data_IF_389284854489
#
_entry.id   IF_389284854489
#
_cell.length_a   1.000
_cell.length_b   1.000
_cell.length_c   1.000
_cell.angle_alpha   90.00
_cell.angle_beta   90.00
_cell.angle_gamma   90.00
#
_symmetry.space_group_name_H-M   'P 1'
#
loop_
_entity.id
_entity.type
_entity.pdbx_description
1 polymer ?
#
# COMPACT_ATOMS: atom_id res chain seq x y z
N UNK A 1 -9.40 -7.95 10.03
CA UNK A 1 -8.04 -8.42 11.24
C UNK A 1 -7.95 -6.93 11.65
N UNK A 2 -7.40 -6.02 11.44
CA UNK A 2 -6.80 -4.82 12.66
C UNK A 2 -7.85 -4.50 13.83
N UNK A 3 -9.16 -4.89 13.51
CA UNK A 3 -9.75 -4.76 14.78
C UNK A 3 -9.48 -5.68 15.81
N UNK A 4 -9.77 -6.84 15.60
CA UNK A 4 -9.05 -8.27 16.27
C UNK A 4 -7.60 -7.76 16.96
N UNK A 5 -6.74 -7.67 16.02
CA UNK A 5 -5.53 -7.12 16.57
C UNK A 5 -5.36 -6.28 17.90
N UNK A 6 -6.07 -5.02 17.47
CA UNK A 6 -6.26 -4.56 18.38
C UNK A 6 -7.06 -4.53 19.80
N UNK A 7 -7.83 -5.34 19.88
CA UNK A 7 -8.75 -5.78 20.68
C UNK A 7 -7.85 -6.90 21.22
N UNK A 8 -7.09 -7.70 20.99
CA UNK A 8 -6.04 -8.90 21.18
C UNK A 8 -5.03 -8.23 21.54
N UNK A 9 -4.18 -7.64 21.06
CA UNK A 9 -2.81 -7.52 21.40
C UNK A 9 -2.99 -6.30 22.57
N UNK A 10 -3.54 -5.35 21.96
CA UNK A 10 -3.22 -4.08 22.55
C UNK A 10 -4.43 -3.87 23.95
N UNK A 11 -5.11 -5.26 23.71
CA UNK A 11 -6.48 -4.87 24.79
C UNK A 11 -7.62 -3.46 24.21
N UNK A 12 -7.71 -3.02 23.62
CA UNK A 12 -8.19 -1.42 23.05
C UNK A 12 -9.88 -1.77 23.18
N UNK A 13 -10.60 -0.58 23.89
CA UNK A 13 -12.27 -0.65 23.89
C UNK A 13 -12.76 -1.05 22.27
N UNK A 14 -13.78 -1.53 22.09
CA UNK A 14 -14.35 -1.50 21.06
C UNK A 14 -14.30 -0.26 19.91
N UNK A 15 -14.77 0.92 20.47
CA UNK A 15 -14.86 1.41 19.66
C UNK A 15 -13.11 2.52 19.21
N UNK A 16 -12.28 2.13 19.63
CA UNK A 16 -11.16 2.58 19.54
C UNK A 16 -10.30 1.64 18.46
N UNK A 17 -10.48 0.33 18.76
CA UNK A 17 -10.32 -1.07 17.90
C UNK A 17 -11.22 -0.76 16.33
N UNK A 18 -12.13 0.21 16.42
CA UNK A 18 -12.85 0.13 15.23
C UNK A 18 -11.81 1.35 14.42
N UNK A 19 -11.93 2.43 15.33
CA UNK A 19 -10.88 3.63 14.39
C UNK A 19 -9.76 3.09 13.98
N UNK A 20 -8.90 1.93 14.65
CA UNK A 20 -7.62 1.42 14.51
C UNK A 20 -8.08 0.48 12.68
N UNK A 21 -9.12 -0.22 12.90
CA UNK A 21 -9.61 -0.51 11.87
C UNK A 21 -10.10 -0.16 10.77
N UNK A 22 -10.84 1.54 11.00
CA UNK A 22 -11.38 2.20 9.90
C UNK A 22 -10.06 2.97 9.32
N UNK A 23 -8.82 3.43 10.17
CA UNK A 23 -7.71 4.26 9.92
C UNK A 23 -6.71 3.32 9.15
N UNK A 24 -6.47 2.18 8.97
CA UNK A 24 -6.00 1.45 8.29
C UNK A 24 -6.42 0.82 6.77
N UNK A 25 -8.44 0.34 6.71
CA UNK A 25 -8.98 0.25 6.02
C UNK A 25 -9.01 1.02 4.78
N UNK A 26 -9.43 2.35 5.19
CA UNK A 26 -9.71 3.69 4.56
C UNK A 26 -8.38 4.99 4.76
N UNK A 27 -7.19 4.78 5.21
CA UNK A 27 -6.17 4.67 5.00
C UNK A 27 -5.86 5.11 3.60
N UNK A 28 -4.70 5.72 3.39
CA UNK A 28 -4.05 6.21 2.01
C UNK A 28 -3.33 5.04 1.62
N UNK A 29 -2.81 4.24 2.25
CA UNK A 29 -2.16 3.15 2.06
C UNK A 29 -3.20 2.23 1.11
N UNK A 30 -4.32 1.48 1.98
CA UNK A 30 -4.70 0.79 1.86
C UNK A 30 -5.57 0.88 0.58
N UNK A 31 -6.10 2.52 0.40
CA UNK A 31 -6.94 2.69 -0.51
C UNK A 31 -6.48 2.83 -2.27
N UNK A 32 -5.04 3.17 -1.99
CA UNK A 32 -4.01 3.45 -3.40
C UNK A 32 -3.55 2.30 -3.78
N UNK A 33 -3.98 1.48 -3.01
CA UNK A 33 -3.90 -0.20 -3.52
C UNK A 33 -5.14 -1.11 -4.41
N UNK A 34 -5.97 0.23 -4.52
CA UNK A 34 -7.19 -0.57 -5.01
C UNK A 34 -6.74 -0.89 -6.66
N UNK A 35 -6.00 -0.41 -7.44
CA UNK A 35 -5.65 -0.26 -8.95
C UNK A 35 -4.30 -1.50 -8.87
N UNK A 36 -4.22 -2.40 -7.90
CA UNK A 36 -3.36 -3.29 -7.69
C UNK A 36 -4.28 -4.28 -6.78
N UNK A 37 -4.95 -5.03 -7.56
CA UNK A 37 -6.31 -6.05 -7.06
C UNK A 37 -5.23 -7.56 -6.19
N UNK A 38 -4.24 -7.69 -6.47
CA UNK A 38 -3.34 -8.31 -6.33
C UNK A 38 -2.43 -8.42 -4.90
N UNK A 39 -2.29 -7.51 -4.83
CA UNK A 39 -1.44 -6.57 -3.43
C UNK A 39 -2.17 -6.18 -2.72
N UNK A 40 -4.13 -5.32 -3.29
CA UNK A 40 -4.82 -5.45 -1.90
C UNK A 40 -5.09 -7.05 -1.52
N UNK A 41 -5.53 -7.55 -2.16
CA UNK A 41 -5.95 -9.21 -1.65
C UNK A 41 -4.85 -9.37 -0.46
N UNK A 42 -3.65 -9.94 -1.05
CA UNK A 42 -2.63 -10.05 0.05
C UNK A 42 -2.63 -9.20 1.38
N UNK A 43 -2.19 -8.12 1.21
CA UNK A 43 -2.74 -6.91 2.04
C UNK A 43 -3.55 -7.02 3.28
N UNK A 44 -5.11 -7.48 2.54
CA UNK A 44 -6.00 -7.51 3.57
C UNK A 44 -5.61 -8.74 4.77
N UNK A 45 -5.31 -9.53 4.28
CA UNK A 45 -4.31 -11.04 5.16
C UNK A 45 -3.59 -10.74 6.28
N UNK A 46 -2.63 -9.37 5.91
CA UNK A 46 -1.69 -8.94 6.94
C UNK A 46 -2.04 -8.77 8.33
N UNK A 47 -3.02 -8.30 8.59
CA UNK A 47 -3.20 -7.66 10.52
C UNK A 47 -3.47 -9.33 11.12
N UNK A 48 -3.95 -10.23 10.21
CA UNK A 48 -4.55 -11.06 10.88
C UNK A 48 -2.99 -12.32 11.52
N UNK A 49 -1.98 -12.13 10.42
CA UNK A 49 -0.62 -12.25 11.37
C UNK A 49 -0.54 -12.38 12.49
N UNK A 50 -0.79 -10.65 13.33
CA UNK A 50 -0.72 -9.90 14.56
C UNK A 50 -2.00 -10.65 15.15
N UNK A 51 -2.90 -11.50 14.91
CA UNK A 51 -4.04 -11.27 15.75
C UNK A 51 -3.88 -12.99 16.18
N UNK A 52 -2.79 -13.82 15.33
CA UNK A 52 -2.82 -15.48 15.20
C UNK A 52 -1.62 -15.54 16.33
N UNK A 53 -0.58 -14.89 16.28
CA UNK A 53 0.30 -14.65 16.83
C UNK A 53 0.05 -13.10 17.81
N UNK A 54 -0.71 -13.09 18.50
CA UNK A 54 -0.50 -12.26 20.04
C UNK A 54 -0.63 -13.25 20.85
N UNK A 55 0.07 -13.06 21.96
CA UNK A 55 0.20 -13.54 23.52
C UNK A 55 -1.17 -13.83 23.43
N UNK A 56 -1.26 -15.01 24.20
CA UNK A 56 -2.23 -15.76 24.92
C UNK A 56 -2.03 -17.04 25.40
N UNK A 57 -3.44 -17.49 26.37
CA UNK A 57 -2.88 -18.43 27.88
C UNK A 57 -2.48 -20.06 27.01
N UNK A 58 -3.50 -20.58 26.44
CA UNK A 58 -3.55 -21.77 25.90
C UNK A 58 -4.16 -21.62 24.27
N UNK A 59 -3.32 -21.10 23.07
CA UNK A 59 -4.05 -22.21 22.02
C UNK A 59 -2.80 -23.33 21.59
N UNK A 60 -3.12 -24.34 21.23
CA UNK A 60 -2.19 -25.20 20.90
C UNK A 60 -1.54 -24.65 19.80
N UNK A 61 0.07 -24.90 19.80
CA UNK A 61 0.87 -24.58 18.82
C UNK A 61 0.90 -24.97 17.29
N UNK A 62 0.37 -25.99 17.15
CA UNK A 62 0.15 -26.82 15.96
C UNK A 62 -1.31 -26.08 15.04
N UNK A 63 -1.83 -24.96 15.57
CA UNK A 63 -3.56 -24.55 15.42
C UNK A 63 -2.80 -23.58 14.70
N UNK A 64 -1.64 -22.67 15.66
CA UNK A 64 -2.07 -21.65 15.08
C UNK A 64 -0.52 -21.53 13.94
N UNK A 65 0.09 -22.78 13.76
CA UNK A 65 0.86 -22.80 12.37
C UNK A 65 -0.11 -22.79 11.47
N UNK A 66 -0.79 -23.77 11.21
CA UNK A 66 -1.60 -24.22 10.46
C UNK A 66 -2.82 -22.89 10.22
N UNK A 67 -2.78 -21.83 11.11
CA UNK A 67 -3.26 -20.82 10.50
C UNK A 67 -2.80 -19.70 9.93
N UNK A 68 -1.07 -19.79 10.33
CA UNK A 68 -0.01 -18.75 9.58
C UNK A 68 -0.16 -19.43 8.44
N UNK A 69 -0.37 -20.70 8.46
CA UNK A 69 0.49 -21.55 6.66
C UNK A 69 -1.17 -20.67 6.34
N UNK A 70 -1.93 -21.39 6.24
CA UNK A 70 -3.28 -20.28 5.21
C UNK A 70 -3.30 -19.22 5.26
N UNK A 71 -2.79 -18.12 5.99
CA UNK A 71 -2.81 -17.02 5.61
C UNK A 71 -1.70 -16.49 4.19
N UNK A 72 -0.40 -17.44 4.76
CA UNK A 72 0.94 -17.07 3.97
C UNK A 72 0.17 -17.46 2.58
N UNK A 73 -0.35 -18.74 2.57
CA UNK A 73 -0.82 -19.44 1.20
C UNK A 73 -1.96 -18.68 0.28
N UNK A 74 -2.97 -18.15 1.15
CA UNK A 74 -3.40 -17.14 0.89
C UNK A 74 -2.95 -15.71 0.15
N UNK A 75 -1.72 -15.09 0.50
CA UNK A 75 -0.83 -13.81 0.09
C UNK A 75 -0.21 -14.26 -1.44
N UNK A 76 0.16 -15.65 -0.94
CA UNK A 76 0.99 -15.90 -2.15
C UNK A 76 0.05 -16.64 -3.44
N UNK A 77 -1.38 -17.17 -3.31
CA UNK A 77 -2.28 -17.35 -3.96
C UNK A 77 -3.01 -16.30 -4.70
N UNK A 78 -2.58 -15.05 -3.94
CA UNK A 78 -3.04 -13.85 -4.64
C UNK A 78 -2.39 -13.31 -5.43
N UNK A 79 -1.34 -13.61 -6.18
CA UNK A 79 -0.11 -13.47 -7.10
C UNK A 79 0.66 -12.57 -7.08
N UNK A 80 0.85 -12.18 -5.78
CA UNK A 80 1.78 -10.82 -5.09
C UNK A 80 2.70 -11.94 -4.32
N UNK A 81 4.03 -11.89 -4.54
CA UNK A 81 4.78 -13.03 -3.50
C UNK A 81 5.87 -12.02 -2.76
N UNK A 82 6.00 -10.72 -3.24
CA UNK A 82 6.23 -9.87 -2.57
C UNK A 82 5.79 -9.13 -1.25
N UNK A 83 4.06 -9.02 -1.29
CA UNK A 83 3.16 -9.00 -0.12
C UNK A 83 3.77 -10.36 0.71
N UNK A 84 3.74 -11.07 0.20
CA UNK A 84 4.23 -12.56 1.73
C UNK A 84 5.26 -12.31 2.46
N UNK A 85 6.92 -11.46 1.47
CA UNK A 85 7.88 -11.36 1.57
C UNK A 85 7.39 -10.08 2.96
N UNK A 86 7.01 -9.31 2.29
CA UNK A 86 6.80 -8.11 3.30
C UNK A 86 6.29 -8.34 4.19
N UNK A 87 5.37 -9.29 4.08
CA UNK A 87 4.09 -9.42 5.65
C UNK A 87 4.78 -10.26 6.87
N UNK A 88 5.59 -11.30 6.00
CA UNK A 88 7.01 -12.42 6.58
C UNK A 88 7.63 -11.62 7.42
N UNK A 89 8.55 -10.79 6.96
CA UNK A 89 9.70 -9.41 7.59
C UNK A 89 9.36 -9.03 8.58
N UNK A 90 7.99 -8.34 8.20
CA UNK A 90 7.30 -7.04 9.57
C UNK A 90 7.24 -7.97 10.06
N UNK A 91 6.22 -8.98 10.07
CA UNK A 91 5.48 -9.78 11.41
C UNK A 91 7.30 -10.64 12.31
N UNK A 92 8.11 -11.19 11.94
CA UNK A 92 9.10 -11.06 12.05
C UNK A 92 9.98 -10.31 13.28
N UNK A 93 10.09 -9.03 12.37
CA UNK A 93 10.65 -7.87 13.18
C UNK A 93 9.98 -7.52 14.20
N UNK A 94 8.23 -7.19 14.36
CA UNK A 94 7.91 -7.03 15.53
C UNK A 94 7.97 -8.30 16.33
N UNK A 95 7.90 -9.53 16.15
CA UNK A 95 8.09 -10.87 16.98
C UNK A 95 9.43 -10.26 17.72
N UNK A 96 10.47 -10.09 17.00
CA UNK A 96 11.96 -9.77 17.49
C UNK A 96 11.92 -8.22 18.60
N UNK A 97 11.10 -7.60 18.25
CA UNK A 97 11.04 -6.70 18.99
C UNK A 97 10.31 -7.01 20.57
N UNK A 98 9.41 -7.55 20.10
CA UNK A 98 9.00 -8.24 21.09
C UNK A 98 9.40 -9.21 22.38
N UNK A 99 10.63 -10.10 21.74
CA UNK A 99 11.27 -11.44 22.06
C UNK A 99 12.31 -9.92 23.18
N UNK A 100 12.80 -8.70 22.66
CA UNK A 100 13.91 -7.99 22.82
C UNK A 100 13.01 -7.46 24.63
N UNK A 101 11.58 -6.68 24.35
CA UNK A 101 11.26 -5.67 25.27
C UNK A 101 10.08 -6.15 26.02
N UNK A 102 9.69 -7.71 25.73
CA UNK A 102 8.62 -8.30 26.34
C UNK A 102 9.17 -9.53 26.75
N UNK A 103 8.03 -11.19 26.74
CA UNK A 103 8.16 -12.35 27.19
C UNK A 103 8.64 -12.73 26.00
N UNK A 104 10.03 -13.30 26.06
CA UNK A 104 11.18 -13.70 25.60
C UNK A 104 10.25 -15.31 25.21
N UNK A 105 10.02 -16.15 26.06
CA UNK A 105 9.30 -17.50 25.70
C UNK A 105 8.31 -17.65 25.13
N UNK A 106 7.52 -15.93 25.18
CA UNK A 106 6.03 -16.27 24.41
C UNK A 106 6.76 -15.82 23.37
N UNK A 107 7.70 -14.80 22.57
CA UNK A 107 8.06 -14.56 21.24
C UNK A 107 8.83 -15.42 20.42
N UNK A 108 9.55 -16.24 21.51
CA UNK A 108 10.03 -17.19 20.69
C UNK A 108 9.07 -18.53 20.28
N UNK A 109 8.43 -19.02 20.58
CA UNK A 109 7.43 -19.57 20.31
C UNK A 109 6.04 -18.99 19.19
N UNK A 110 6.20 -17.99 18.98
CA UNK A 110 5.13 -16.92 17.84
C UNK A 110 6.42 -17.16 16.51
N UNK A 111 7.73 -16.57 16.79
CA UNK A 111 8.94 -16.71 15.71
C UNK A 111 8.83 -18.27 15.09
N UNK A 112 8.76 -19.59 15.81
CA UNK A 112 8.76 -20.68 15.36
C UNK A 112 7.58 -20.99 15.05
N UNK A 113 6.32 -20.86 15.43
CA UNK A 113 4.81 -21.01 14.55
C UNK A 113 4.95 -20.01 13.61
N UNK A 114 5.70 -18.54 13.43
CA UNK A 114 5.84 -18.09 11.76
C UNK A 114 6.46 -18.92 10.73
N UNK A 115 7.53 -19.60 11.63
CA UNK A 115 8.36 -20.93 10.97
C UNK A 115 8.04 -21.70 10.20
N UNK A 116 7.30 -22.48 11.01
CA UNK A 116 6.64 -23.61 11.15
C UNK A 116 5.06 -23.32 10.07
N UNK A 117 4.63 -21.86 9.96
CA UNK A 117 3.62 -21.98 9.49
C UNK A 117 3.67 -21.50 8.06
N UNK A 118 5.01 -20.38 7.49
CA UNK A 118 5.73 -20.46 6.32
C UNK A 118 6.08 -21.57 5.05
N UNK A 119 6.74 -22.55 6.43
CA UNK A 119 6.96 -24.18 5.56
C UNK A 119 5.82 -24.51 5.38
N UNK A 120 5.05 -24.92 5.91
CA UNK A 120 3.69 -25.23 5.69
C UNK A 120 2.75 -24.57 4.51
N UNK A 121 2.97 -23.43 4.60
CA UNK A 121 2.47 -22.92 3.51
C UNK A 121 2.85 -23.13 1.70
N UNK A 122 3.82 -23.46 1.76
CA UNK A 122 4.72 -24.20 0.65
C UNK A 122 3.87 -24.55 -0.41
N UNK A 123 3.67 -26.13 0.83
CA UNK A 123 2.78 -27.48 -0.01
C UNK A 123 1.39 -26.58 -0.44
N UNK A 124 0.99 -26.55 1.01
CA UNK A 124 -0.33 -25.14 -0.10
C UNK A 124 -0.31 -24.12 -1.23
N UNK A 125 0.24 -23.20 -1.57
CA UNK A 125 0.72 -22.44 -2.53
C UNK A 125 1.50 -23.13 -3.62
N UNK A 126 1.42 -24.87 -3.68
CA UNK A 126 2.84 -25.23 -4.59
C UNK A 126 1.96 -25.01 -6.14
N UNK A 127 0.95 -25.51 -6.82
CA UNK A 127 0.25 -25.30 -7.64
C UNK A 127 0.92 -23.66 -8.47
N UNK A 128 1.04 -22.98 -7.71
CA UNK A 128 1.50 -21.61 -8.19
C UNK A 128 2.81 -21.50 -8.01
N UNK A 129 3.70 -21.61 -6.91
CA UNK A 129 4.69 -21.75 -6.75
C UNK A 129 6.23 -22.63 -7.47
N UNK A 130 5.66 -23.58 -7.68
CA UNK A 130 6.54 -24.79 -8.65
C UNK A 130 6.17 -24.05 -10.18
N UNK A 131 5.45 -23.57 -10.94
CA UNK A 131 5.06 -23.09 -12.04
C UNK A 131 5.88 -22.10 -12.01
N UNK A 132 6.02 -21.09 -10.76
CA UNK A 132 7.01 -19.79 -10.51
C UNK A 132 8.49 -19.76 -10.59
N UNK A 133 8.13 -21.09 -9.72
CA UNK A 133 9.78 -21.76 -10.13
C UNK A 133 10.82 -22.03 -10.97
N UNK A 134 9.92 -22.72 -11.52
CA UNK A 134 10.64 -23.18 -13.17
C UNK A 134 10.93 -21.69 -14.29
N UNK A 135 9.07 -20.83 -14.01
CA UNK A 135 9.87 -19.43 -15.47
C UNK A 135 10.14 -18.80 -14.67
N UNK A 136 10.92 -18.70 -13.69
CA UNK A 136 11.55 -17.84 -12.67
C UNK A 136 13.51 -18.01 -13.31
N UNK A 137 13.63 -19.74 -13.37
CA UNK A 137 14.92 -19.98 -13.55
C UNK A 137 15.43 -19.49 -15.31
N UNK A 138 14.10 -19.18 -15.90
CA UNK A 138 14.06 -19.73 -17.05
C UNK A 138 14.19 -17.31 -17.78
N UNK A 139 13.83 -16.63 -16.84
CA UNK A 139 13.67 -15.52 -16.56
C UNK A 139 15.19 -14.61 -16.75
N UNK A 140 14.74 -13.68 -17.58
CA UNK A 140 16.13 -12.60 -17.39
C UNK A 140 16.31 -12.25 -15.85
N UNK A 141 15.90 -12.75 -14.82
CA UNK A 141 16.28 -12.25 -13.23
C UNK A 141 16.31 -13.22 -12.67
N UNK A 142 16.86 -14.80 -13.39
CA UNK A 142 17.03 -15.76 -12.26
C UNK A 142 17.94 -15.89 -11.41
N UNK A 143 19.45 -14.58 -11.27
CA UNK A 143 20.02 -14.45 -10.15
C UNK A 143 19.49 -13.21 -9.29
N UNK A 144 18.01 -12.82 -9.05
CA UNK A 144 17.50 -11.68 -9.03
C UNK A 144 17.81 -10.46 -9.50
N UNK A 145 17.68 -9.05 -9.04
CA UNK A 145 17.72 -7.90 -9.75
C UNK A 145 19.27 -7.11 -9.01
N UNK A 146 19.41 -6.51 -10.48
CA UNK A 146 20.49 -5.25 -10.05
C UNK A 146 20.30 -4.56 -9.06
N UNK A 147 21.30 -4.15 -8.61
CA UNK A 147 21.20 -2.92 -7.18
C UNK A 147 20.07 -1.71 -7.60
N UNK A 148 20.44 -1.44 -8.76
CA UNK A 148 19.58 -0.22 -9.38
C UNK A 148 18.31 -0.28 -9.45
N UNK A 149 17.58 -1.42 -10.02
CA UNK A 149 16.15 -2.13 -9.86
C UNK A 149 15.78 -2.08 -8.72
N UNK A 150 16.62 -3.09 -8.09
CA UNK A 150 16.17 -3.46 -6.45
C UNK A 150 15.75 -2.15 -5.65
N UNK A 151 16.52 -1.16 -5.49
CA UNK A 151 16.18 0.15 -4.55
C UNK A 151 15.31 1.25 -5.77
N UNK A 152 14.92 0.92 -7.30
CA UNK A 152 13.77 1.34 -7.66
C UNK A 152 12.69 1.64 -7.15
N UNK A 153 12.03 2.76 -7.06
CA UNK A 153 10.57 3.56 -6.75
C UNK A 153 10.90 3.58 -5.36
N UNK A 154 12.22 3.66 -4.57
CA UNK A 154 12.14 4.59 -3.21
C UNK A 154 11.96 5.67 -3.07
N UNK A 155 11.53 5.46 -1.47
CA UNK A 155 10.79 6.62 -0.98
C UNK A 155 11.36 7.51 -0.67
N UNK A 156 11.04 8.69 -1.82
CA UNK A 156 12.26 9.58 -1.20
C UNK A 156 11.62 10.90 -0.17
N UNK A 157 12.94 11.54 0.30
CA UNK A 157 12.85 11.97 1.88
C UNK A 157 11.97 13.20 1.68
N UNK A 158 12.32 13.80 0.32
CA UNK A 158 10.90 15.05 -0.11
C UNK A 158 9.65 15.00 -0.24
N UNK A 159 9.54 13.78 -0.60
CA UNK A 159 8.03 13.11 -0.61
C UNK A 159 7.67 12.96 0.73
N UNK A 160 7.86 12.97 1.58
CA UNK A 160 7.56 12.81 3.07
C UNK A 160 6.12 13.56 3.77
N UNK A 161 5.65 14.60 3.35
CA UNK A 161 5.04 15.29 3.93
C UNK A 161 4.02 14.91 2.45
N UNK A 162 3.97 15.08 1.27
CA UNK A 162 3.10 14.33 0.43
C UNK A 162 2.58 13.22 0.08
N UNK A 163 3.21 12.37 0.89
CA UNK A 163 2.90 10.72 1.12
C UNK A 163 2.78 10.26 2.56
N UNK A 164 2.49 11.36 3.58
CA UNK A 164 2.20 10.95 4.88
C UNK A 164 0.59 11.62 4.94
N UNK A 165 0.13 12.85 4.35
CA UNK A 165 -0.34 13.82 5.09
C UNK A 165 -1.87 14.07 3.57
N UNK A 166 -2.75 14.19 3.69
CA UNK A 166 -3.73 14.04 3.13
C UNK A 166 -3.32 15.10 1.97
N UNK A 167 -3.19 14.91 0.76
CA UNK A 167 -3.38 16.06 -1.10
C UNK A 167 -4.54 16.65 -0.81
N UNK A 168 -5.92 16.57 -1.19
CA UNK A 168 -7.13 17.19 -1.17
C UNK A 168 -7.26 17.86 -2.27
N UNK A 169 -7.01 16.71 -3.31
CA UNK A 169 -7.18 16.91 -4.80
C UNK A 169 -5.71 17.11 -5.79
N UNK A 170 -4.68 16.73 -5.04
CA UNK A 170 -3.76 16.45 -5.50
C UNK A 170 -3.08 15.13 -4.98
N UNK A 171 -3.04 14.08 -6.24
CA UNK A 171 -3.23 12.74 -6.17
C UNK A 171 -1.40 12.61 -6.16
N UNK A 172 -0.55 11.08 -5.88
CA UNK A 172 0.76 11.10 -5.58
C UNK A 172 0.63 9.85 -6.28
N UNK A 173 1.91 9.64 -6.99
CA UNK A 173 2.42 7.59 -7.07
C UNK A 173 1.41 6.31 -6.11
N UNK A 174 0.39 5.93 -6.36
CA UNK A 174 -0.06 5.02 -5.65
C UNK A 174 1.23 4.38 -4.59
N UNK A 175 2.39 3.86 -4.96
CA UNK A 175 3.27 2.70 -3.88
C UNK A 175 3.81 4.24 -2.95
N UNK A 176 3.72 5.72 -3.23
CA UNK A 176 4.31 6.51 -2.01
C UNK A 176 3.28 7.22 -1.19
N UNK A 177 2.11 6.28 -1.99
CA UNK A 177 1.10 7.13 -0.77
C UNK A 177 0.64 5.79 0.44
N UNK A 178 0.71 7.05 1.84
CA UNK A 178 0.30 6.10 3.17
C UNK A 178 -0.18 7.53 4.00
N UNK A 179 -1.19 8.49 3.12
CA UNK A 179 -1.74 9.47 3.79
C UNK A 179 -2.50 8.84 5.44
N UNK A 180 -2.11 9.57 6.19
CA UNK A 180 -3.21 9.54 7.35
C UNK A 180 -3.89 11.13 7.40
N UNK A 181 -5.17 11.45 7.76
CA UNK A 181 -5.68 13.03 8.22
C UNK A 181 -4.57 13.51 9.71
N UNK A 182 -4.11 14.72 9.45
CA UNK A 182 -3.73 15.74 10.75
C UNK A 182 -4.04 15.02 12.34
N UNK A 183 -4.68 14.70 12.34
CA UNK A 183 -6.01 14.27 13.24
C UNK A 183 -5.53 12.95 13.62
N UNK A 184 -5.26 11.87 12.90
CA UNK A 184 -5.05 10.78 12.87
C UNK A 184 -3.38 10.60 13.31
N UNK A 185 -2.37 11.39 12.84
CA UNK A 185 -1.22 11.63 12.96
C UNK A 185 -0.54 12.09 14.60
N UNK A 186 -1.45 12.83 14.79
CA UNK A 186 -1.64 13.87 15.85
C UNK A 186 -2.14 12.29 17.35
N UNK A 187 -3.03 12.14 17.06
CA UNK A 187 -3.49 10.87 17.64
C UNK A 187 -2.09 9.43 17.45
N UNK A 188 -1.26 9.38 16.88
CA UNK A 188 -0.76 8.48 17.00
C UNK A 188 0.88 8.94 17.46
N UNK A 189 1.50 10.11 17.29
CA UNK A 189 2.24 10.77 18.03
C UNK A 189 1.85 10.97 19.28
N UNK A 190 1.15 11.37 19.88
CA UNK A 190 0.43 11.00 21.17
C UNK A 190 0.67 9.63 21.93
N UNK A 191 -0.23 9.04 21.12
CA UNK A 191 0.41 7.33 21.21
C UNK A 191 1.95 7.07 21.73
N UNK A 192 2.32 7.30 20.56
CA UNK A 192 4.05 7.36 20.75
C UNK A 192 4.77 7.99 21.46
N UNK A 193 4.50 9.22 22.08
CA UNK A 193 5.49 9.99 22.59
C UNK A 193 5.05 9.14 24.37
N UNK A 194 3.36 9.52 24.71
CA UNK A 194 3.08 9.37 25.98
C UNK A 194 1.98 7.67 26.31
N UNK A 195 2.27 7.17 25.10
CA UNK A 195 1.04 5.69 25.51
C UNK A 195 1.95 4.75 26.57
N UNK A 196 3.37 5.04 26.05
CA UNK A 196 3.85 3.67 26.71
C UNK A 196 4.88 3.99 28.15
N UNK A 197 3.90 5.03 28.74
CA UNK A 197 4.04 5.28 29.80
C UNK A 197 4.16 4.09 31.01
N UNK A 198 2.82 3.18 30.79
CA UNK A 198 2.62 2.04 31.77
C UNK A 198 3.16 1.14 31.17
N UNK A 199 3.78 0.09 32.32
CA UNK A 199 4.96 -1.05 32.27
C UNK A 199 3.89 -2.24 30.98
N UNK A 200 2.85 -2.25 31.57
CA UNK A 200 2.06 -2.93 30.16
C UNK A 200 2.47 -2.89 28.80
N UNK A 201 1.79 -1.16 28.46
CA UNK A 201 1.36 -0.51 27.17
C UNK A 201 2.76 -0.25 26.62
N UNK A 202 3.89 -0.42 27.39
CA UNK A 202 5.28 -0.37 26.71
C UNK A 202 5.70 -1.24 25.84
N UNK A 203 5.00 -2.41 26.75
CA UNK A 203 5.83 -3.35 26.11
C UNK A 203 4.86 -3.97 24.75
N UNK A 204 3.92 -3.37 24.64
CA UNK A 204 3.07 -3.53 23.25
C UNK A 204 3.56 -2.16 22.12
N UNK A 205 3.22 -1.16 22.74
CA UNK A 205 3.71 0.16 21.66
C UNK A 205 5.07 0.29 21.66
N UNK A 206 5.89 -0.16 22.36
CA UNK A 206 7.26 0.17 21.70
C UNK A 206 7.45 -0.98 20.39
N UNK A 207 7.27 -2.52 20.02
CA UNK A 207 7.25 -2.97 19.19
C UNK A 207 6.41 -2.67 17.99
N UNK A 208 5.63 -1.66 18.32
CA UNK A 208 4.68 -1.15 17.07
C UNK A 208 5.48 -0.22 16.48
N UNK A 209 6.16 1.09 17.51
CA UNK A 209 7.09 2.13 17.25
C UNK A 209 8.39 1.70 16.29
N UNK A 210 8.99 0.53 16.61
CA UNK A 210 10.06 0.06 16.39
C UNK A 210 9.77 -0.35 14.84
N UNK A 211 8.53 -0.93 14.84
CA UNK A 211 7.74 -1.53 12.99
C UNK A 211 7.66 -0.27 12.61
N UNK A 212 7.02 0.64 12.96
CA UNK A 212 6.73 2.19 12.19
C UNK A 212 8.36 2.71 11.92
N UNK A 213 8.76 3.15 12.65
CA UNK A 213 10.61 3.25 12.19
C UNK A 213 11.15 2.50 11.23
N UNK A 214 10.86 1.20 11.26
CA UNK A 214 11.99 0.24 10.90
C UNK A 214 11.14 0.04 8.99
N UNK A 215 9.91 0.52 9.17
CA UNK A 215 8.93 0.35 8.10
C UNK A 215 9.27 1.67 6.98
N UNK A 216 9.73 2.97 8.17
CA UNK A 216 10.33 4.23 7.52
C UNK A 216 11.51 4.55 6.86
N UNK A 217 12.30 3.23 7.24
CA UNK A 217 13.70 3.24 7.24
C UNK A 217 13.89 2.44 6.01
N UNK A 218 13.17 1.34 5.98
CA UNK A 218 13.38 0.16 4.56
C UNK A 218 12.31 0.78 3.68
N UNK A 219 11.48 2.00 3.78
CA UNK A 219 10.92 2.62 2.52
C UNK A 219 11.99 3.68 1.77
N UNK A 220 12.82 4.00 2.53
CA UNK A 220 13.66 5.20 1.98
C UNK A 220 15.00 4.55 0.95
N UNK A 221 14.63 3.07 1.09
CA UNK A 221 15.73 2.11 0.03
C UNK A 221 16.96 2.95 -0.50
N UNK A 222 17.48 3.30 -1.70
CA UNK A 222 18.46 3.78 -1.86
C UNK A 222 19.27 5.44 -0.66
N UNK A 223 17.97 5.60 -0.13
CA UNK A 223 18.77 6.27 0.63
C UNK A 223 18.68 6.04 1.67
N UNK A 224 18.42 4.91 2.21
CA UNK A 224 19.16 3.80 3.69
C UNK A 224 20.27 3.20 3.25
N UNK A 225 21.43 3.62 4.19
CA UNK A 225 22.78 2.63 3.94
C UNK A 225 22.50 1.15 4.39
N UNK A 226 21.06 1.42 5.25
CA UNK A 226 20.95 -0.42 5.65
C UNK A 226 20.42 -1.12 4.66
N UNK A 227 19.64 -0.26 4.16
CA UNK A 227 19.08 -1.09 2.74
C UNK A 227 19.99 -1.71 1.81
N UNK A 228 21.12 -0.87 1.73
CA UNK A 228 22.00 -1.21 0.67
C UNK A 228 22.80 -2.37 1.22
N UNK A 229 22.77 -2.72 2.14
CA UNK A 229 23.28 -3.98 2.66
C UNK A 229 21.61 -5.05 2.43
N UNK A 230 20.86 -4.99 3.09
CA UNK A 230 19.52 -5.57 2.20
C UNK A 230 19.08 -5.92 1.11
N UNK A 231 19.25 -5.12 0.44
CA UNK A 231 19.33 -5.46 -1.37
C UNK A 231 20.41 -6.17 -1.93
N UNK A 232 21.38 -6.79 -1.34
CA UNK A 232 22.17 -7.66 -1.72
C UNK A 232 22.47 -8.95 -1.02
N UNK A 233 21.29 -9.29 -0.44
CA UNK A 233 20.82 -10.38 0.50
C UNK A 233 20.20 -11.34 -0.34
N UNK A 234 20.23 -12.68 -0.89
CA UNK A 234 19.50 -13.12 -1.25
C UNK A 234 17.77 -13.09 -0.88
N UNK A 235 16.51 -12.79 -1.45
CA UNK A 235 15.00 -12.61 -0.98
C UNK A 235 14.81 -10.66 -1.62
N UNK A 236 15.69 -10.01 -0.76
CA UNK A 236 15.74 -8.55 -0.92
C UNK A 236 15.87 -8.33 -2.03
N UNK A 237 16.90 -8.88 -3.04
CA UNK A 237 17.30 -8.98 -4.24
C UNK A 237 16.16 -8.96 -4.88
N UNK A 238 15.14 -9.69 -4.91
CA UNK A 238 14.02 -10.72 -5.93
C UNK A 238 12.83 -9.35 -6.18
N UNK A 239 13.25 -8.32 -5.47
CA UNK A 239 11.95 -6.91 -5.16
C UNK A 239 12.58 -5.57 -5.79
N UNK A 240 11.46 -5.11 -6.09
CA UNK A 240 11.72 -3.50 -6.15
C UNK A 240 10.62 -3.04 -5.62
N UNK A 241 10.54 -1.75 -5.85
CA UNK A 241 9.56 -0.43 -4.83
C UNK A 241 10.05 -0.77 -3.26
N UNK A 242 10.87 -0.63 -2.70
CA UNK A 242 11.17 -0.24 -1.66
C UNK A 242 10.37 0.74 -0.90
N UNK A 243 9.37 1.66 -1.48
CA UNK A 243 7.89 2.28 -0.94
C UNK A 243 6.97 1.39 -0.15
N UNK A 244 6.98 0.11 -0.60
CA UNK A 244 5.88 -0.67 -0.40
C UNK A 244 6.37 -1.13 1.21
N UNK A 245 7.48 -1.03 1.53
CA UNK A 245 7.56 -0.99 3.73
C UNK A 245 6.48 -0.34 4.28
N UNK A 246 5.47 1.09 3.49
CA UNK A 246 5.10 1.39 3.92
C UNK A 246 3.53 1.08 4.80
N UNK A 247 3.47 -0.14 4.06
CA UNK A 247 2.30 -0.55 4.69
C UNK A 247 2.50 -0.82 6.20
N UNK A 248 3.70 -1.26 7.07
CA UNK A 248 3.82 -1.18 8.34
C UNK A 248 4.08 -0.43 8.94
N UNK A 249 4.21 0.97 8.06
CA UNK A 249 3.98 2.13 8.75
C UNK A 249 2.66 2.66 9.21
N UNK A 250 2.02 2.40 7.90
CA UNK A 250 0.32 2.55 7.91
C UNK A 250 -0.28 1.66 8.96
N UNK A 251 0.04 0.68 9.22
CA UNK A 251 -0.96 -0.23 10.31
C UNK A 251 -0.32 0.22 11.82
N UNK A 252 1.29 -0.09 12.07
CA UNK A 252 1.48 0.68 13.13
C UNK A 252 0.87 2.02 13.33
N UNK A 253 0.84 2.96 12.80
CA UNK A 253 0.81 4.09 13.01
C UNK A 253 -1.42 4.42 13.56
N UNK A 254 -1.88 3.10 12.32
CA UNK A 254 -3.61 3.16 12.93
C UNK A 254 -3.57 2.41 13.94
N UNK A 255 -3.04 1.26 14.25
CA UNK A 255 -2.82 0.94 16.06
C UNK A 255 -2.73 1.87 17.11
N UNK A 256 -1.48 2.78 16.66
CA UNK A 256 -1.25 3.86 17.60
C UNK A 256 -2.83 4.81 17.95
N UNK A 257 -3.08 5.28 16.33
CA UNK A 257 -4.15 6.24 16.75
C UNK A 257 -5.53 5.31 17.60
N UNK A 258 -5.77 4.17 17.48
CA UNK A 258 -7.20 3.69 18.06
C UNK A 258 -5.93 3.55 19.90
N UNK A 259 -4.70 3.13 19.87
CA UNK A 259 -4.24 3.43 21.70
C UNK A 259 -4.57 4.71 21.83
N UNK A 260 -3.94 5.45 21.59
CA UNK A 260 -4.05 7.28 22.07
C UNK A 260 -6.02 7.37 22.17
N UNK A 261 -6.49 6.91 21.30
CA UNK A 261 -8.20 7.57 21.56
C UNK A 261 -8.86 6.31 22.25
N UNK A 262 -8.14 5.33 23.00
CA UNK A 262 -8.47 4.79 23.92
C UNK A 262 -8.47 5.59 25.26
N UNK A 263 -6.97 6.10 25.46
CA UNK A 263 -6.63 6.70 26.83
C UNK A 263 -7.77 7.74 26.46
N UNK A 264 -8.18 9.26 25.67
CA UNK A 264 -8.79 9.63 25.80
C UNK A 264 -9.82 9.24 26.09
N UNK A 265 -10.80 7.93 26.02
CA UNK A 265 -11.73 7.47 26.11
C UNK A 265 -11.66 6.94 28.36
N UNK A 266 -11.00 6.74 28.28
CA UNK A 266 -10.85 6.03 29.34
C UNK A 266 -10.59 7.54 30.44
N UNK A 267 -10.57 8.65 29.79
CA UNK A 267 -10.10 10.00 30.70
C UNK A 267 -8.98 9.97 31.18
N UNK A 268 -7.90 10.02 30.84
CA UNK A 268 -6.15 9.49 30.89
C UNK A 268 -5.80 11.45 30.52
N UNK A 269 -5.34 11.81 31.56
CA UNK A 269 -4.69 13.34 31.26
C UNK A 269 -3.41 13.27 30.70
N UNK A 270 -3.57 13.32 29.61
CA UNK A 270 -2.50 13.99 28.76
C UNK A 270 -1.59 15.07 28.76
N UNK A 271 -0.94 15.58 29.57
CA UNK A 271 -0.45 16.82 29.39
C UNK A 271 -0.03 17.64 28.39
N UNK A 272 -0.72 19.00 28.19
CA UNK A 272 -0.39 19.73 27.19
C UNK A 272 0.74 19.62 26.48
N UNK A 273 1.91 19.75 26.96
CA UNK A 273 3.09 19.32 26.29
C UNK A 273 3.38 18.41 25.01
N UNK A 274 2.78 17.00 25.19
CA UNK A 274 2.79 16.30 24.71
C UNK A 274 1.94 16.53 23.40
N UNK A 275 0.66 17.26 23.62
CA UNK A 275 -0.21 17.73 22.34
C UNK A 275 0.77 19.02 21.61
N UNK A 276 1.34 19.68 22.20
CA UNK A 276 2.44 21.05 21.67
C UNK A 276 3.35 20.48 20.80
N UNK A 277 4.04 18.98 21.10
CA UNK A 277 4.92 18.71 20.36
C UNK A 277 4.43 17.77 19.34
N UNK A 278 2.76 17.57 19.45
CA UNK A 278 2.77 16.44 18.49
C UNK A 278 2.11 17.32 17.25
N UNK A 279 1.93 18.45 17.59
CA UNK A 279 1.15 19.82 16.62
C UNK A 279 2.65 20.37 16.28
N UNK A 280 3.71 20.66 16.96
CA UNK A 280 5.10 21.25 16.40
C UNK A 280 5.57 20.28 15.47
N UNK A 281 5.56 19.04 15.36
CA UNK A 281 5.78 17.39 14.63
C UNK A 281 5.01 17.97 13.93
N UNK A 282 3.96 17.78 13.16
CA UNK A 282 3.14 18.17 12.11
C UNK A 282 3.09 19.36 11.43
N UNK A 283 3.11 20.73 12.10
CA UNK A 283 3.48 21.92 11.26
C UNK A 283 4.92 21.57 10.92
N UNK A 284 6.16 20.67 11.43
CA UNK A 284 7.57 20.81 10.85
C UNK A 284 7.07 20.16 9.33
N UNK A 285 6.03 18.91 9.13
CA UNK A 285 5.87 17.97 8.17
C UNK A 285 5.18 18.97 7.35
N UNK A 286 3.68 19.71 7.37
CA UNK A 286 3.63 20.37 6.57
C UNK A 286 4.05 21.85 6.28
N UNK A 287 5.33 22.35 7.10
CA UNK A 287 6.65 23.22 6.53
C UNK A 287 7.33 22.19 5.58
N UNK A 288 7.45 21.17 5.57
CA UNK A 288 8.36 20.28 4.96
C UNK A 288 7.45 20.30 3.70
N UNK A 289 6.68 20.33 3.42
CA UNK A 289 5.94 20.16 2.23
C UNK A 289 5.92 21.19 0.49
N UNK A 290 6.33 22.38 1.88
CA UNK A 290 7.24 23.92 1.00
C UNK A 290 8.56 24.07 1.02
N UNK A 291 9.02 23.76 1.32
CA UNK A 291 10.34 23.57 1.97
C UNK A 291 11.46 22.60 0.91
N UNK A 292 10.48 21.66 0.90
CA UNK A 292 11.38 20.45 -0.24
C UNK A 292 11.17 20.78 -1.42
N UNK A 293 10.46 21.96 -1.82
CA UNK A 293 10.17 21.92 -3.40
C UNK A 293 11.53 22.86 -3.92
N UNK A 294 12.36 23.96 -3.08
CA UNK A 294 13.51 24.49 -3.51
C UNK A 294 14.43 23.18 -3.69
N UNK A 295 14.35 22.57 -2.48
CA UNK A 295 15.38 21.05 -2.67
C UNK A 295 15.02 20.18 -3.83
N UNK A 296 14.23 20.17 -4.17
CA UNK A 296 13.92 19.11 -5.53
C UNK A 296 14.61 19.53 -6.80
N UNK A 297 15.72 20.72 -6.53
CA UNK A 297 16.61 21.30 -7.79
C UNK A 297 17.72 20.56 -7.62
N UNK A 298 18.04 20.18 -6.52
CA UNK A 298 18.98 19.62 -5.72
C UNK A 298 19.42 18.04 -6.14
N UNK A 299 18.06 17.63 -5.68
CA UNK A 299 17.78 16.17 -5.66
C UNK A 299 16.68 15.98 -6.07
N UNK A 300 16.55 15.76 -7.45
CA UNK A 300 15.63 15.56 -8.43
C UNK A 300 14.61 14.60 -7.69
N UNK A 301 13.14 14.54 -8.15
CA UNK A 301 12.14 13.62 -8.09
C UNK A 301 11.76 12.87 -9.23
N UNK A 302 11.58 11.69 -9.41
CA UNK A 302 11.37 10.65 -10.35
C UNK A 302 10.15 11.44 -10.88
N UNK A 303 9.91 10.68 -12.04
CA UNK A 303 8.93 11.63 -13.35
C UNK A 303 7.75 11.21 -12.44
N UNK A 304 7.16 9.86 -11.72
CA UNK A 304 6.36 9.14 -11.28
C UNK A 304 5.59 10.32 -10.30
N UNK A 305 6.44 11.05 -9.20
CA UNK A 305 5.78 12.07 -8.38
C UNK A 305 6.92 13.15 -8.48
N UNK A 306 6.48 14.20 -9.82
CA UNK A 306 7.47 15.59 -9.83
C UNK A 306 6.78 16.61 -8.52
N UNK A 307 7.67 17.50 -8.18
CA UNK A 307 7.68 18.35 -7.24
C UNK A 307 6.24 18.99 -7.70
N UNK A 308 5.24 19.46 -6.09
CA UNK A 308 4.60 20.15 -6.19
C UNK A 308 4.00 20.95 -4.91
N UNK A 309 3.70 22.13 -5.20
CA UNK A 309 3.27 22.89 -4.13
C UNK A 309 2.14 22.42 -3.98
N UNK A 310 1.66 23.06 -2.25
CA UNK A 310 0.36 22.31 -1.91
C UNK A 310 -0.73 23.12 -2.60
N UNK A 311 -1.90 22.78 -2.68
CA UNK A 311 -2.87 23.47 -3.71
C UNK A 311 -3.53 24.18 -2.37
N UNK A 312 -4.60 25.34 -2.93
CA UNK A 312 -5.20 25.96 -2.21
C UNK A 312 -6.30 25.21 -1.50
N UNK A 313 -6.79 23.94 -2.27
CA UNK A 313 -7.55 23.16 -1.67
C UNK A 313 -6.83 22.17 -0.03
N UNK A 314 -5.68 21.88 -0.67
CA UNK A 314 -4.66 20.91 0.57
C UNK A 314 -4.72 21.85 1.69
N UNK A 315 -4.01 23.50 1.45
CA UNK A 315 -4.05 24.08 2.91
C UNK A 315 -5.43 24.18 3.16
N UNK A 316 -6.42 24.35 3.36
CA UNK A 316 -7.92 24.44 3.15
C UNK A 316 -8.28 23.27 3.95
N UNK A 317 -7.71 22.07 3.34
CA UNK A 317 -8.08 20.70 4.36
C UNK A 317 -7.54 21.22 5.59
N UNK A 318 -6.07 21.43 5.59
CA UNK A 318 -5.31 21.24 6.65
C UNK A 318 -5.37 22.25 7.47
N UNK A 319 -5.93 23.28 7.35
CA UNK A 319 -6.90 24.33 8.29
C UNK A 319 -7.92 23.41 8.78
N UNK A 320 -8.63 23.07 8.28
CA UNK A 320 -9.85 22.35 9.12
C UNK A 320 -9.26 21.41 9.56
N UNK A 321 -8.50 20.61 9.48
CA UNK A 321 -8.22 19.43 10.06
C UNK A 321 -7.92 19.47 11.70
N UNK A 322 -6.68 21.31 11.44
CA UNK A 322 -5.95 21.72 12.52
C UNK A 322 -6.89 22.21 13.60
N UNK A 323 -8.34 23.05 12.82
CA UNK A 323 -9.44 23.12 14.04
C UNK A 323 -9.78 21.49 14.83
N UNK A 324 -9.88 20.54 13.76
CA UNK A 324 -10.34 19.26 14.49
C UNK A 324 -9.67 19.04 15.82
N UNK A 325 -8.40 18.74 14.93
CA UNK A 325 -7.17 18.73 16.05
C UNK A 325 -7.02 19.59 17.47
N UNK A 326 -7.47 20.53 17.53
CA UNK A 326 -7.72 22.16 18.82
C UNK A 326 -8.79 21.36 19.11
N UNK A 327 -9.89 20.37 18.61
CA UNK A 327 -11.07 20.47 19.15
C UNK A 327 -10.73 19.21 20.44
N UNK A 328 -9.74 18.28 19.64
CA UNK A 328 -9.38 16.75 20.50
C UNK A 328 -8.75 17.38 21.16
N UNK A 329 -7.75 18.03 21.47
CA UNK A 329 -6.50 18.93 22.70
C UNK A 329 -7.75 19.72 23.81
N UNK A 330 -8.75 20.00 22.97
CA UNK A 330 -9.41 20.75 23.88
C UNK A 330 -10.65 20.28 24.87
N UNK A 331 -11.12 18.89 24.40
CA UNK A 331 -11.95 18.01 25.12
C UNK A 331 -11.00 16.99 25.94
N UNK A 332 -10.12 16.36 24.84
CA UNK A 332 -8.78 15.45 25.59
C UNK A 332 -8.31 15.82 26.62
N UNK A 333 -8.00 16.69 27.10
CA UNK A 333 -7.50 17.18 28.19
C UNK A 333 -8.45 17.97 29.28
N UNK A 334 -9.78 17.19 29.09
CA UNK A 334 -10.90 17.17 30.14
C UNK A 334 -11.37 16.00 30.72
N UNK A 335 -11.37 15.21 31.65
CA UNK A 335 -12.11 14.36 32.36
C UNK A 335 -13.11 14.35 32.77
N UNK A 336 -13.76 14.70 31.73
CA UNK A 336 -15.21 15.05 32.23
C UNK A 336 -16.49 14.38 31.36
N UNK A 337 -17.58 13.58 31.75
CA UNK A 337 -18.20 12.97 31.26
C UNK A 337 -18.70 13.39 29.89
N UNK A 338 -18.90 14.91 30.10
CA UNK A 338 -19.17 15.83 28.56
C UNK A 338 -18.10 16.06 27.57
N UNK A 339 -16.93 16.05 27.92
CA UNK A 339 -15.86 15.72 27.08
C UNK A 339 -15.79 14.43 26.33
N UNK A 340 -16.02 13.21 26.96
CA UNK A 340 -16.16 11.74 26.51
C UNK A 340 -17.34 12.05 25.39
N UNK A 341 -18.66 12.59 25.59
CA UNK A 341 -19.62 12.75 24.76
C UNK A 341 -19.14 13.52 23.29
N UNK A 342 -18.63 14.53 23.58
CA UNK A 342 -17.53 15.31 22.50
C UNK A 342 -16.89 14.67 21.47
N UNK A 343 -16.34 14.23 22.42
CA UNK A 343 -14.86 13.46 21.90
C UNK A 343 -15.38 12.10 20.57
N UNK A 344 -16.49 11.39 21.44
CA UNK A 344 -17.54 10.87 20.24
C UNK A 344 -18.12 11.09 19.31
N UNK A 345 -18.32 12.30 19.63
CA UNK A 345 -19.02 13.61 18.74
C UNK A 345 -18.14 13.58 17.28
N UNK A 346 -16.58 13.87 17.76
CA UNK A 346 -16.06 14.09 16.69
C UNK A 346 -15.53 12.70 15.32
N UNK A 347 -15.62 11.49 16.04
CA UNK A 347 -15.48 10.50 15.29
C UNK A 347 -16.32 10.66 13.59
N UNK A 348 -17.20 10.81 13.25
CA UNK A 348 -18.04 11.36 12.41
C UNK A 348 -17.22 12.30 11.51
N UNK A 349 -16.79 13.17 11.81
CA UNK A 349 -15.60 14.09 11.23
C UNK A 349 -14.42 13.75 10.92
N UNK A 350 -13.58 13.05 11.78
CA UNK A 350 -12.66 12.42 11.37
C UNK A 350 -12.54 11.57 10.39
N UNK A 351 -13.89 10.82 10.43
CA UNK A 351 -13.88 9.71 8.95
C UNK A 351 -14.53 10.57 7.64
N UNK A 352 -14.77 11.84 8.15
CA UNK A 352 -15.64 12.70 7.23
C UNK A 352 -13.66 12.94 6.58
N UNK A 353 -13.05 13.39 6.68
CA UNK A 353 -11.59 14.25 7.13
C UNK A 353 -10.76 13.29 6.25
N UNK A 354 -10.81 12.12 6.86
CA UNK A 354 -10.53 10.69 5.63
C UNK A 354 -11.34 10.58 5.10
N UNK A 355 -12.46 10.82 4.38
CA UNK A 355 -12.71 10.36 3.46
C UNK A 355 -12.89 11.39 2.64
N UNK A 356 -12.86 12.55 3.00
CA UNK A 356 -12.29 13.70 1.91
C UNK A 356 -11.31 13.76 1.08
N UNK A 357 -10.09 13.27 1.95
CA UNK A 357 -8.45 13.20 1.89
C UNK A 357 -8.78 11.72 0.89
N UNK A 358 -9.30 10.48 1.10
CA UNK A 358 -9.02 9.64 -0.41
C UNK A 358 -9.82 10.10 -1.18
N UNK A 359 -10.19 11.00 -1.54
CA UNK A 359 -11.13 11.69 -2.90
C UNK A 359 -9.75 11.95 -3.84
N UNK A 360 -8.63 12.24 -3.15
CA UNK A 360 -7.39 12.60 -4.40
C UNK A 360 -7.05 11.02 -4.58
N UNK A 361 -7.21 10.08 -4.27
CA UNK A 361 -6.37 8.45 -5.37
C UNK A 361 -7.11 8.69 -6.43
N UNK A 362 -6.29 7.90 -7.59
CA UNK A 362 -6.45 8.01 -8.90
C UNK A 362 -7.84 7.29 -9.15
N UNK A 363 -8.26 6.08 -8.49
CA UNK A 363 -9.41 5.50 -8.89
C UNK A 363 -10.89 6.48 -8.88
N UNK A 364 -10.65 7.52 -8.26
CA UNK A 364 -11.54 8.28 -8.34
C UNK A 364 -11.51 9.54 -9.26
N UNK A 365 -10.92 9.24 -10.64
CA UNK A 365 -10.73 9.99 -11.31
C UNK A 365 -11.03 8.79 -12.77
N UNK A 366 -12.43 8.52 -12.91
CA UNK A 366 -12.98 7.24 -13.75
C UNK A 366 -13.35 8.29 -15.49
N UNK A 367 -13.19 7.33 -16.11
CA UNK A 367 -13.77 7.96 -17.43
C UNK A 367 -15.04 6.34 -17.96
N UNK A 368 -15.33 6.86 -18.86
CA UNK A 368 -16.38 5.67 -19.20
C UNK A 368 -16.19 4.56 -19.51
N UNK A 369 -16.92 3.56 -18.83
CA UNK A 369 -16.88 2.09 -19.43
C UNK A 369 -16.73 1.86 -21.08
N UNK A 370 -17.16 2.25 -21.73
CA UNK A 370 -16.79 2.19 -23.40
C UNK A 370 -14.84 2.31 -23.29
N UNK A 371 -14.77 3.05 -22.49
CA UNK A 371 -12.89 3.05 -23.09
C UNK A 371 -12.47 1.79 -22.82
N UNK A 372 -12.99 0.77 -22.27
CA UNK A 372 -12.30 -0.56 -22.66
C UNK A 372 -13.25 -1.56 -23.26
N UNK A 373 -14.40 -1.47 -23.06
CA UNK A 373 -15.93 -2.40 -23.78
C UNK A 373 -16.00 -2.14 -24.77
N UNK A 374 -15.76 -0.82 -25.43
CA UNK A 374 -16.02 -0.70 -27.14
C UNK A 374 -14.45 -0.92 -27.82
N UNK A 375 -14.82 -2.02 -28.70
CA UNK A 375 -13.49 -2.29 -29.60
C UNK A 375 -12.43 -1.64 -30.58
N UNK A 376 -11.46 -1.38 -30.51
CA UNK A 376 -10.78 -0.27 -31.06
C UNK A 376 -10.60 -0.78 -32.58
N UNK A 377 -10.81 -0.63 -33.95
CA UNK A 377 -10.08 -0.89 -35.10
C UNK A 377 -9.14 -1.74 -35.31
N UNK A 378 -7.87 -1.90 -34.52
CA UNK A 378 -7.09 -2.81 -34.81
C UNK A 378 -7.17 -3.99 -34.03
N UNK A 379 -7.89 -3.97 -33.03
CA UNK A 379 -8.39 -5.10 -32.17
C UNK A 379 -9.30 -6.16 -33.20
N UNK A 380 -10.47 -5.18 -33.00
CA UNK A 380 -11.04 -6.10 -34.11
C UNK A 380 -10.38 -6.94 -35.39
N UNK A 381 -9.56 -5.94 -36.22
CA UNK A 381 -9.05 -6.35 -37.27
C UNK A 381 -8.00 -7.57 -37.08
N UNK A 382 -7.50 -7.39 -36.10
CA UNK A 382 -6.35 -8.53 -34.77
C UNK A 382 -7.39 -9.59 -35.00
N UNK A 383 -8.35 -9.60 -34.36
CA UNK A 383 -9.53 -10.86 -33.43
C UNK A 383 -10.02 -11.10 -35.06
N UNK A 384 -10.31 -10.35 -36.41
CA UNK A 384 -11.17 -11.08 -37.40
C UNK A 384 -9.90 -11.90 -38.33
N UNK A 385 -8.65 -12.07 -38.19
CA UNK A 385 -7.62 -12.40 -38.83
C UNK A 385 -7.25 -13.22 -37.88
N UNK A 386 -7.56 -13.66 -36.75
CA UNK A 386 -6.88 -14.61 -35.91
C UNK A 386 -7.49 -16.17 -36.22
N UNK A 387 -6.02 -16.87 -36.75
CA UNK A 387 -6.65 -17.91 -37.53
C UNK A 387 -7.39 -19.17 -36.91
N UNK A 388 -7.37 -18.68 -35.61
CA UNK A 388 -7.62 -20.47 -34.40
C UNK A 388 -9.15 -19.77 -33.32
N UNK A 389 -9.83 -18.45 -33.57
CA UNK A 389 -10.94 -17.86 -33.26
C UNK A 389 -12.63 -19.14 -33.11
N UNK A 390 -12.44 -19.61 -34.18
CA UNK A 390 -13.58 -21.07 -34.29
C UNK A 390 -13.32 -22.64 -33.05
N UNK A 391 -14.77 -22.24 -32.50
CA UNK A 391 -14.65 -24.09 -32.37
C UNK A 391 -14.63 -25.23 -32.41
N UNK A 392 -13.73 -25.28 -33.33
CA UNK A 392 -13.91 -26.72 -33.79
C UNK A 392 -12.48 -26.85 -34.97
N UNK A 393 -12.12 -27.64 -34.03
CA UNK A 393 -10.72 -28.58 -34.01
C UNK A 393 -9.96 -28.16 -33.61
N UNK A 394 -8.25 -28.84 -32.96
CA UNK A 394 -7.25 -28.26 -32.55
C UNK A 394 -6.72 -27.29 -33.41
N UNK A 395 -5.94 -26.45 -33.00
CA UNK A 395 -5.59 -25.41 -34.16
C UNK A 395 -3.98 -25.85 -34.41
N UNK A 396 -3.82 -26.23 -35.17
CA UNK A 396 -2.43 -27.07 -35.88
C UNK A 396 -1.19 -26.71 -35.95
N UNK A 397 -1.35 -24.92 -35.89
CA UNK A 397 -0.66 -24.24 -35.80
C UNK A 397 -0.44 -23.15 -34.69
N UNK A 398 0.54 -22.96 -33.67
CA UNK A 398 0.02 -21.70 -33.13
C UNK A 398 -0.40 -20.62 -33.46
N UNK A 399 -1.33 -19.36 -32.87
CA UNK A 399 -1.42 -17.98 -33.40
C UNK A 399 -0.33 -17.12 -33.70
N UNK A 400 0.01 -16.70 -35.43
CA UNK A 400 0.82 -15.31 -35.02
C UNK A 400 0.39 -14.41 -34.36
N UNK A 401 1.93 -13.95 -33.39
CA UNK A 401 2.01 -12.88 -32.17
C UNK A 401 1.96 -11.68 -33.11
N UNK A 402 1.51 -10.93 -32.06
CA UNK A 402 1.73 -9.23 -32.28
C UNK A 402 2.63 -8.96 -31.44
N UNK A 403 3.64 -8.00 -31.76
CA UNK A 403 4.87 -7.36 -31.25
C UNK A 403 4.21 -5.62 -31.59
N UNK A 404 3.30 -5.44 -30.58
CA UNK A 404 3.45 -3.69 -30.62
C UNK A 404 4.66 -2.44 -30.76
N UNK A 405 5.21 -2.09 -32.00
CA UNK A 405 6.15 -1.31 -32.14
C UNK A 405 6.17 0.36 -31.54
N UNK A 406 4.51 0.77 -30.89
CA UNK A 406 4.01 2.21 -31.32
C UNK A 406 3.71 2.73 -29.61
N UNK A 407 4.41 3.46 -29.56
CA UNK A 407 4.00 4.30 -28.25
C UNK A 407 3.01 5.09 -28.49
N UNK A 408 2.63 5.48 -27.60
CA UNK A 408 0.83 6.23 -27.72
C UNK A 408 0.83 8.09 -27.86
N UNK A 409 2.22 8.08 -28.68
CA UNK A 409 2.04 9.83 -29.29
C UNK A 409 1.47 9.86 -30.80
N UNK A 410 0.15 9.26 -31.23
CA UNK A 410 -0.10 9.02 -32.06
C UNK A 410 -1.70 9.65 -32.21
N UNK A 411 -2.70 10.21 -32.54
CA UNK A 411 -3.67 10.71 -32.78
C UNK A 411 -4.80 9.55 -33.22
N UNK A 412 -5.96 9.58 -32.59
CA UNK A 412 -6.86 8.64 -32.87
C UNK A 412 -7.14 7.87 -33.99
N UNK A 413 -7.18 9.43 -34.89
CA UNK A 413 -7.90 9.43 -36.37
C UNK A 413 -9.54 9.98 -35.87
N UNK A 414 -10.30 9.50 -34.79
CA UNK A 414 -11.35 9.71 -34.29
C UNK A 414 -11.69 10.58 -33.54
N UNK A 415 -10.88 11.62 -32.91
CA UNK A 415 -11.00 12.28 -31.63
C UNK A 415 -12.22 13.27 -31.71
N UNK A 416 -12.40 13.93 -33.20
CA UNK A 416 -13.68 14.83 -33.00
C UNK A 416 -14.85 13.93 -32.83
N UNK A 417 -15.04 12.77 -33.07
CA UNK A 417 -16.43 11.95 -32.78
C UNK A 417 -16.43 11.67 -31.43
N UNK A 418 -15.60 11.33 -31.01
CA UNK A 418 -15.34 10.61 -29.39
C UNK A 418 -15.89 12.22 -28.62
N UNK A 419 -15.11 13.33 -29.03
CA UNK A 419 -15.57 14.50 -28.27
C UNK A 419 -16.70 15.22 -28.29
N UNK A 420 -17.51 14.79 -29.77
CA UNK A 420 -18.56 14.75 -29.75
C UNK A 420 -19.82 14.17 -28.98
N UNK A 421 -19.34 12.99 -29.02
CA UNK A 421 -19.95 11.77 -28.25
C UNK A 421 -19.62 12.07 -26.64
N UNK A 422 -19.00 12.71 -25.96
CA UNK A 422 -19.06 12.91 -24.59
C UNK A 422 -18.72 13.81 -24.13
N UNK A 423 -18.79 15.18 -24.85
CA UNK A 423 -18.47 16.54 -24.66
C UNK A 423 -19.41 17.00 -23.47
N UNK A 424 -20.71 16.39 -23.27
CA UNK A 424 -21.92 16.75 -22.33
C UNK A 424 -21.88 15.67 -21.09
N UNK A 425 -21.05 14.63 -21.51
CA UNK A 425 -21.24 13.79 -20.83
C UNK A 425 -20.54 13.82 -19.50
N UNK A 426 -19.21 13.54 -19.91
CA UNK A 426 -17.85 13.60 -19.27
C UNK A 426 -16.63 15.02 -18.89
N UNK A 427 -16.24 15.31 -18.01
CA UNK A 427 -15.38 16.67 -18.00
C UNK A 427 -13.81 16.57 -18.50
N UNK A 428 -13.98 17.24 -19.18
CA UNK A 428 -11.87 17.32 -19.77
C UNK A 428 -10.95 16.36 -19.70
N UNK A 429 -11.09 16.40 -18.50
CA UNK A 429 -9.95 15.28 -17.61
C UNK A 429 -10.68 14.01 -18.14
N UNK A 430 -11.87 13.24 -18.04
CA UNK A 430 -12.40 11.89 -17.67
C UNK A 430 -12.17 11.94 -19.67
N UNK A 431 -12.13 12.73 -20.59
CA UNK A 431 -11.96 12.61 -22.25
C UNK A 431 -10.83 12.50 -22.22
N UNK A 432 -10.19 13.08 -21.72
CA UNK A 432 -8.33 12.69 -21.54
C UNK A 432 -7.87 11.41 -21.54
N UNK A 433 -8.71 10.94 -19.91
CA UNK A 433 -8.32 9.53 -19.79
C UNK A 433 -8.95 8.43 -20.72
N UNK A 434 -10.14 9.10 -21.62
CA UNK A 434 -10.36 8.25 -22.40
C UNK A 434 -9.63 7.97 -23.69
N UNK A 435 -9.32 8.91 -23.86
CA UNK A 435 -8.31 9.34 -25.43
C UNK A 435 -6.88 8.67 -25.15
N UNK A 436 -6.32 8.68 -23.76
CA UNK A 436 -5.32 7.67 -23.57
C UNK A 436 -5.48 6.02 -23.09
N UNK A 437 -6.92 6.19 -22.70
CA UNK A 437 -7.34 4.23 -22.75
C UNK A 437 -7.50 3.98 -24.51
N UNK A 438 -8.21 4.20 -25.02
CA UNK A 438 -8.21 3.92 -26.21
C UNK A 438 -6.86 4.27 -27.35
N UNK A 439 -6.24 4.95 -27.09
CA UNK A 439 -4.58 4.28 -27.69
C UNK A 439 -4.00 3.51 -26.70
N UNK A 440 -3.93 2.97 -25.85
CA UNK A 440 -3.56 1.82 -25.32
C UNK A 440 -3.88 0.55 -25.66
N UNK A 441 -5.61 0.49 -25.82
CA UNK A 441 -5.85 -0.35 -26.17
C UNK A 441 -5.80 -0.76 -28.39
N UNK A 442 -4.98 0.62 -28.67
CA UNK A 442 -4.85 0.01 -29.87
C UNK A 442 -3.77 -0.44 -30.55
N UNK A 443 -2.84 -0.21 -29.24
CA UNK A 443 -1.13 -0.51 -29.19
C UNK A 443 -1.23 -1.70 -28.63
N UNK A 444 -2.59 -2.50 -27.77
CA UNK A 444 -2.37 -3.33 -27.17
C UNK A 444 -1.40 -3.26 -25.96
N UNK A 445 -1.30 -2.23 -25.11
CA UNK A 445 -0.21 -2.43 -24.36
C UNK A 445 -0.75 -3.88 -23.30
N UNK A 446 0.37 -3.62 -22.40
CA UNK A 446 0.65 -4.68 -21.46
C UNK A 446 -0.75 -5.35 -20.64
N UNK A 447 -0.98 -6.78 -20.76
CA UNK A 447 -2.29 -7.00 -20.19
C UNK A 447 -3.29 -7.01 -20.75
N UNK A 448 -3.92 -5.71 -22.11
CA UNK A 448 -4.91 -6.14 -22.89
C UNK A 448 -5.20 -6.75 -23.62
N UNK A 449 -3.70 -7.75 -24.22
CA UNK A 449 -4.16 -8.74 -25.26
C UNK A 449 -5.12 -10.10 -24.76
N UNK A 450 -4.92 -9.80 -23.31
CA UNK A 450 -5.97 -11.40 -22.58
C UNK A 450 -7.13 -10.96 -22.70
N UNK A 451 -7.22 -9.35 -22.25
CA UNK A 451 -8.68 -8.98 -22.36
C UNK A 451 -9.59 -9.24 -23.86
N UNK A 452 -8.79 -9.79 -24.96
CA UNK A 452 -9.31 -9.50 -25.99
C UNK A 452 -8.68 -10.78 -26.64
N UNK A 453 -8.56 -11.94 -26.19
CA UNK A 453 -7.95 -12.67 -26.16
C UNK A 453 -6.77 -13.02 -27.84
N UNK A 454 -5.71 -12.26 -27.53
CA UNK A 454 -5.01 -12.00 -28.99
C UNK A 454 -3.71 -12.15 -28.22
N UNK A 455 -2.99 -13.35 -29.25
CA UNK A 455 -1.18 -13.35 -28.49
C UNK A 455 -0.55 -12.35 -28.72
N UNK A 456 -0.07 -11.46 -27.91
CA UNK A 456 0.89 -11.23 -28.09
C UNK A 456 3.03 -11.66 -28.00
N UNK A 457 3.45 -11.11 -27.79
CA UNK A 457 5.02 -10.91 -27.86
C UNK A 457 5.74 -10.28 -26.38
N UNK A 458 4.62 -9.21 -25.55
CA UNK A 458 5.58 -8.82 -24.66
C UNK A 458 5.57 -9.04 -23.18
N UNK A 459 5.17 -10.70 -23.30
CA UNK A 459 5.59 -11.18 -22.15
C UNK A 459 4.31 -11.44 -20.72
N UNK A 460 3.35 -10.47 -20.99
CA UNK A 460 2.69 -10.32 -19.80
C UNK A 460 1.27 -11.64 -20.50
N UNK A 461 0.93 -11.96 -21.20
CA UNK A 461 -0.37 -12.06 -21.71
C UNK A 461 -0.22 -13.57 -22.60
N UNK A 462 0.75 -14.41 -22.48
CA UNK A 462 1.67 -15.65 -23.36
C UNK A 462 2.33 -15.37 -24.27
N UNK A 463 3.29 -14.08 -24.08
CA UNK A 463 4.31 -13.68 -24.67
C UNK A 463 5.46 -14.64 -24.18
N UNK A 464 6.45 -14.91 -25.05
CA UNK A 464 7.62 -15.27 -24.39
C UNK A 464 8.12 -14.90 -23.08
N UNK A 465 7.87 -15.82 -22.10
CA UNK A 465 8.97 -14.93 -20.98
C UNK A 465 9.78 -14.90 -21.49
N UNK A 466 10.78 -13.41 -21.38
CA UNK A 466 11.72 -12.79 -21.77
C UNK A 466 12.88 -13.59 -21.26
N UNK A 467 13.73 -14.64 -22.19
CA UNK A 467 14.22 -16.07 -21.76
C UNK A 467 15.15 -15.20 -21.47
N UNK A 468 16.11 -15.81 -20.57
CA UNK A 468 18.19 -15.35 -20.83
C UNK A 468 18.51 -15.12 -22.22
N UNK A 469 18.00 -16.50 -22.92
CA UNK A 469 17.81 -16.93 -24.12
C UNK A 469 18.17 -15.76 -24.80
N UNK A 470 16.81 -15.56 -24.88
CA UNK A 470 16.21 -14.30 -25.58
C UNK A 470 16.94 -12.97 -25.67
N UNK A 471 17.45 -12.62 -24.75
CA UNK A 471 17.94 -11.54 -24.38
C UNK A 471 19.52 -11.36 -24.72
N UNK A 472 20.11 -12.41 -24.82
CA UNK A 472 21.37 -12.84 -25.39
C UNK A 472 22.11 -13.03 -26.72
N UNK A 473 20.55 -13.22 -27.57
CA UNK A 473 20.51 -13.10 -28.86
C UNK A 473 20.73 -11.89 -29.73
N UNK A 474 19.76 -10.80 -28.93
CA UNK A 474 19.55 -9.50 -29.83
C UNK A 474 20.88 -8.41 -28.89
#
# INVERSE_FOLDING_TARGET
>A
GVYLAARRLLRLPATAAWLSALFFALGGYLTAQVEHVNQLQGLAWLPWFLVVLAPADRPRAWRRALFVAALFALQLLAGHTQTAFITGVGVGAWLLARWLLADRRQAARALATLAAGALLALPLAAVQLLPTLELTRLSSRQGGLPFTEAVSFSWHPLLAARSLLPGYGQSLFSEYTAFLPLTAWLLAIIAALWGWRRRRERTQILPLLLLLVLAFLLALGRFDPLYWLLARLPGFNLFRVPARWLVWAALAAALLVGQAWALLQTGARIPRRWWGIGAAALLLLVAWSVLSLPLSRFLPLGAESPAAAPALRTWLGWLIEGGLAALLLWWGGRPTPTARRWLMGLIPLLLAALYLASRSQPYNNLTTPAAVLDRRPPVTRLQALAPCQAQTTACVAPPDRVLSLSHIFFDLGDQAELDAIYADQLPASARYDYTIAAKQQEILAPNLPLLFNLASVDGFDGGVLPLLSYSETV
#
